data_IF_519874219689
#
_entry.id   IF_519874219689
#
_cell.length_a   1.000
_cell.length_b   1.000
_cell.length_c   1.000
_cell.angle_alpha   90.00
_cell.angle_beta   90.00
_cell.angle_gamma   90.00
#
_symmetry.space_group_name_H-M   'P 1'
#
loop_
_entity.id
_entity.type
_entity.pdbx_description
1 polymer ?
#
# COMPACT_ATOMS: atom_id res chain seq x y z
N UNK A 1 36.02 -12.87 11.39
CA UNK A 1 34.14 -13.54 12.02
C UNK A 1 33.78 -14.20 10.67
N UNK A 2 33.41 -15.66 11.12
CA UNK A 2 33.17 -16.82 9.72
C UNK A 2 31.68 -15.79 9.92
N UNK A 3 31.06 -15.96 8.66
CA UNK A 3 29.57 -15.70 8.15
C UNK A 3 29.38 -16.98 8.77
N UNK A 4 27.99 -16.53 9.26
CA UNK A 4 27.06 -18.17 9.38
C UNK A 4 26.57 -18.17 8.28
N UNK A 5 27.02 -19.33 7.56
CA UNK A 5 26.47 -19.67 6.26
C UNK A 5 24.83 -19.85 6.17
N UNK A 6 24.21 -19.28 5.83
CA UNK A 6 22.59 -19.97 6.16
C UNK A 6 22.52 -21.37 5.46
N UNK A 7 21.99 -22.24 5.84
CA UNK A 7 21.91 -23.55 5.51
C UNK A 7 20.90 -23.95 4.26
N UNK A 8 19.61 -23.08 4.73
CA UNK A 8 18.80 -22.62 3.32
C UNK A 8 19.50 -22.03 2.35
N UNK A 9 20.41 -20.97 2.27
CA UNK A 9 20.59 -20.60 0.62
C UNK A 9 21.61 -21.62 0.06
N UNK A 10 21.73 -22.47 0.17
CA UNK A 10 22.59 -23.41 -1.20
C UNK A 10 22.20 -24.60 -1.03
N UNK A 11 20.87 -24.81 -0.03
CA UNK A 11 19.84 -26.62 -0.53
C UNK A 11 19.06 -25.96 -1.80
N UNK A 12 19.13 -26.17 -2.68
CA UNK A 12 17.88 -26.27 -3.88
C UNK A 12 17.07 -26.97 -3.78
N UNK A 13 16.99 -28.13 -3.22
CA UNK A 13 15.69 -28.88 -2.68
C UNK A 13 14.94 -28.44 -1.87
N UNK A 14 15.60 -28.08 -0.52
CA UNK A 14 15.16 -27.10 0.29
C UNK A 14 14.31 -25.78 0.00
N UNK A 15 14.51 -25.06 -1.42
CA UNK A 15 14.21 -24.07 -1.48
C UNK A 15 12.89 -24.40 -2.09
N UNK A 16 13.00 -25.40 -3.04
CA UNK A 16 12.03 -25.95 -3.69
C UNK A 16 10.67 -25.94 -3.12
N UNK A 17 10.84 -26.83 -2.13
CA UNK A 17 10.34 -27.57 -0.79
C UNK A 17 9.34 -26.07 -0.69
N UNK A 18 10.59 -24.83 0.08
CA UNK A 18 10.00 -23.61 0.58
C UNK A 18 8.84 -22.89 -0.24
N UNK A 19 9.48 -22.90 -1.53
CA UNK A 19 8.16 -22.36 -2.62
C UNK A 19 7.00 -23.08 -2.49
N UNK A 20 6.92 -23.95 -2.63
CA UNK A 20 5.73 -25.18 -2.94
C UNK A 20 4.66 -24.89 -1.51
N UNK A 21 5.31 -25.02 -0.30
CA UNK A 21 4.50 -24.89 0.64
C UNK A 21 4.19 -23.28 0.90
N UNK A 22 5.11 -22.61 0.36
CA UNK A 22 4.72 -20.97 0.52
C UNK A 22 3.50 -20.47 -0.78
N UNK A 23 3.84 -21.19 -1.63
CA UNK A 23 2.97 -21.48 -2.72
C UNK A 23 0.99 -21.64 -2.41
N UNK A 24 1.33 -22.61 -1.83
CA UNK A 24 0.15 -23.23 -1.31
C UNK A 24 -0.98 -22.65 -0.07
N UNK A 25 -0.18 -22.07 0.47
CA UNK A 25 -0.08 -21.37 1.51
C UNK A 25 -0.88 -19.76 1.25
N UNK A 26 0.18 -18.96 0.04
CA UNK A 26 -0.47 -18.06 -0.83
C UNK A 26 -1.95 -18.25 -1.56
N UNK A 27 -2.20 -19.22 -2.44
CA UNK A 27 -3.36 -19.71 -2.46
C UNK A 27 -4.41 -19.57 -1.49
N UNK A 28 -3.87 -20.20 -0.67
CA UNK A 28 -5.27 -20.39 0.92
C UNK A 28 -5.51 -19.06 0.93
N UNK A 29 -4.44 -18.33 0.58
CA UNK A 29 -4.69 -16.81 1.98
C UNK A 29 -6.06 -15.75 0.81
N UNK A 30 -5.40 -16.36 -0.88
CA UNK A 30 -5.94 -15.37 -1.83
C UNK A 30 -7.40 -16.45 -1.94
N UNK A 31 -7.51 -17.39 -1.49
CA UNK A 31 -9.28 -18.09 -1.48
C UNK A 31 -9.97 -17.25 -0.30
N UNK A 32 -8.99 -17.33 0.71
CA UNK A 32 -9.81 -16.47 1.76
C UNK A 32 -10.21 -15.37 1.54
N UNK A 33 -9.77 -14.34 0.89
CA UNK A 33 -9.79 -13.47 0.08
C UNK A 33 -10.70 -13.22 -0.31
N UNK A 34 -11.02 -14.09 -1.36
CA UNK A 34 -12.40 -14.14 -2.14
C UNK A 34 -13.27 -14.41 -1.24
N UNK A 35 -13.27 -15.58 -0.22
CA UNK A 35 -14.57 -15.87 0.42
C UNK A 35 -15.08 -14.76 1.42
N UNK A 36 -14.27 -13.84 1.26
CA UNK A 36 -14.18 -12.49 2.30
C UNK A 36 -14.27 -13.28 3.93
N UNK A 37 -13.32 -13.99 3.91
CA UNK A 37 -13.11 -14.88 5.20
C UNK A 37 -11.96 -14.37 5.51
N UNK A 38 -10.69 -13.34 4.84
CA UNK A 38 -9.67 -12.54 5.49
C UNK A 38 -9.47 -11.09 4.77
N UNK A 39 -9.97 -10.19 5.88
CA UNK A 39 -10.28 -8.81 4.86
C UNK A 39 -9.33 -8.18 4.40
N UNK A 40 -7.79 -8.48 4.47
CA UNK A 40 -6.53 -8.18 3.56
C UNK A 40 -5.39 -8.97 3.86
N UNK A 41 -4.48 -9.20 3.21
CA UNK A 41 -3.33 -9.76 3.98
C UNK A 41 -1.85 -8.90 2.71
N UNK A 42 -0.70 -9.09 3.18
CA UNK A 42 -0.13 -8.68 2.74
C UNK A 42 1.07 -9.97 2.29
N UNK A 43 2.25 -9.16 0.87
CA UNK A 43 3.25 -10.32 0.58
C UNK A 43 4.42 -9.34 0.85
N UNK A 44 5.30 -9.81 1.59
CA UNK A 44 6.49 -9.05 2.16
C UNK A 44 7.57 -9.58 1.77
N UNK A 45 8.13 -8.66 0.06
CA UNK A 45 9.62 -9.48 -0.51
C UNK A 45 10.58 -8.66 -0.55
N UNK A 46 11.57 -9.22 -0.73
CA UNK A 46 12.92 -8.15 -0.35
C UNK A 46 13.06 -6.85 -0.60
N UNK A 47 12.41 -6.89 -2.39
CA UNK A 47 12.09 -5.92 -3.46
C UNK A 47 11.02 -4.82 -3.38
N UNK A 48 9.73 -5.33 -2.93
CA UNK A 48 8.39 -4.65 -2.82
C UNK A 48 7.39 -5.54 -2.01
N UNK A 49 6.71 -4.76 -1.58
CA UNK A 49 5.54 -5.32 -0.98
C UNK A 49 3.99 -5.47 -1.69
N UNK A 50 3.07 -6.38 -1.60
CA UNK A 50 1.83 -6.60 -2.48
C UNK A 50 0.94 -6.36 -1.24
N UNK A 51 0.23 -5.49 -0.91
CA UNK A 51 -1.45 -5.42 -0.25
C UNK A 51 -2.69 -6.05 -1.14
N UNK A 52 -3.09 -7.17 -0.44
CA UNK A 52 -4.09 -7.82 -1.31
C UNK A 52 -5.29 -6.98 -0.12
N UNK A 53 -6.54 -6.48 -0.85
CA UNK A 53 -7.80 -6.15 -0.03
C UNK A 53 -9.13 -7.30 -0.38
N UNK A 54 -10.59 -7.43 0.46
CA UNK A 54 -11.43 -8.24 -0.25
C UNK A 54 -12.05 -7.18 -0.54
N UNK A 55 -13.37 -6.84 -1.53
CA UNK A 55 -14.02 -6.50 -1.82
C UNK A 55 -14.82 -6.24 -0.75
N UNK A 56 -15.05 -4.44 -0.77
CA UNK A 56 -15.77 -3.96 -0.08
C UNK A 56 -14.59 -2.96 1.16
N UNK A 57 -13.40 -3.35 1.56
CA UNK A 57 -12.60 -2.67 1.82
C UNK A 57 -11.96 -1.26 1.07
N UNK A 58 -11.31 -0.50 1.81
CA UNK A 58 -11.09 0.68 1.33
C UNK A 58 -11.90 1.62 0.49
N UNK A 59 -13.18 1.48 0.47
CA UNK A 59 -13.97 2.01 -0.92
C UNK A 59 -14.25 1.09 -1.99
N UNK A 60 -13.84 -0.14 -2.64
CA UNK A 60 -13.46 -1.09 -3.44
C UNK A 60 -14.78 -1.92 -3.12
N UNK A 61 -15.25 -2.09 -4.69
CA UNK A 61 -16.40 -3.04 -4.74
C UNK A 61 -15.80 -4.84 -5.25
N UNK A 62 -14.21 -4.10 -5.45
CA UNK A 62 -13.61 -5.43 -5.84
C UNK A 62 -12.52 -6.03 -5.13
N UNK A 63 -11.74 -7.34 -5.19
CA UNK A 63 -10.35 -7.45 -4.93
C UNK A 63 -9.61 -6.99 -5.35
N UNK A 64 -8.85 -5.56 -4.61
CA UNK A 64 -7.56 -4.77 -5.53
C UNK A 64 -6.01 -5.47 -4.71
N UNK A 65 -5.26 -4.99 -5.66
CA UNK A 65 -3.63 -5.35 -5.09
C UNK A 65 -3.17 -4.45 -5.02
N UNK A 66 -2.31 -3.77 -4.31
CA UNK A 66 -1.43 -2.76 -4.70
C UNK A 66 -0.23 -3.09 -4.21
N UNK A 67 0.81 -2.69 -5.33
CA UNK A 67 2.27 -3.24 -5.41
C UNK A 67 3.23 -1.68 -5.38
N UNK A 68 3.93 -2.10 -3.68
CA UNK A 68 4.97 -0.97 -4.07
C UNK A 68 5.92 -1.47 -2.82
N UNK A 69 7.38 -0.37 -3.57
CA UNK A 69 7.37 0.13 -4.56
C UNK A 69 7.60 -1.16 -5.76
N UNK A 70 7.31 -0.62 -7.52
CA UNK A 70 7.89 -1.17 -8.30
C UNK A 70 8.88 -0.60 -9.37
N UNK A 71 9.31 -1.63 -10.10
CA UNK A 71 10.58 -1.24 -10.73
C UNK A 71 10.12 -1.39 -12.32
N UNK A 72 10.30 -0.76 -13.52
CA UNK A 72 9.95 -0.61 -14.87
C UNK A 72 10.05 -2.12 -14.98
N UNK A 73 10.92 -3.14 -15.16
CA UNK A 73 11.20 -4.06 -15.29
C UNK A 73 10.18 -5.06 -15.03
N UNK A 74 9.60 -4.97 -13.73
CA UNK A 74 8.20 -5.43 -12.73
C UNK A 74 7.29 -5.08 -13.94
N UNK A 75 6.90 -4.29 -13.98
CA UNK A 75 6.03 -3.53 -14.83
C UNK A 75 5.22 -4.03 -15.99
N UNK A 76 7.16 -3.98 -16.90
CA UNK A 76 7.04 -4.78 -17.98
C UNK A 76 7.07 -5.97 -18.51
N UNK A 77 7.34 -6.95 -17.31
CA UNK A 77 7.03 -8.36 -16.53
C UNK A 77 5.51 -8.66 -16.49
N UNK A 78 4.74 -8.09 -15.43
CA UNK A 78 3.65 -8.18 -15.19
C UNK A 78 2.55 -7.87 -16.46
N UNK A 79 2.78 -6.69 -17.57
CA UNK A 79 2.01 -6.42 -19.04
C UNK A 79 2.24 -8.06 -20.05
N UNK A 80 3.27 -8.31 -20.28
CA UNK A 80 3.82 -9.46 -20.23
C UNK A 80 2.95 -10.85 -20.23
N UNK A 81 2.07 -10.51 -19.36
CA UNK A 81 1.98 -11.93 -18.80
C UNK A 81 -0.12 -11.76 -18.49
N UNK A 82 0.25 -10.13 -19.26
CA UNK A 82 -1.37 -10.06 -19.58
C UNK A 82 -1.92 -9.24 -18.21
N UNK A 83 -1.02 -8.98 -17.61
CA UNK A 83 -1.65 -8.33 -15.86
C UNK A 83 -2.36 -6.74 -16.15
N UNK A 84 -3.49 -6.46 -16.38
CA UNK A 84 -3.56 -4.93 -16.55
C UNK A 84 -3.96 -4.36 -15.15
N UNK A 85 -3.32 -2.82 -15.05
CA UNK A 85 -3.11 -2.43 -13.72
C UNK A 85 -2.79 -0.71 -14.01
N UNK A 86 -3.35 -0.05 -13.07
CA UNK A 86 -3.40 1.09 -13.46
C UNK A 86 -2.06 2.22 -12.27
N UNK A 87 -1.87 3.40 -12.58
CA UNK A 87 -0.64 3.53 -11.59
C UNK A 87 -1.31 4.95 -10.94
N UNK A 88 -2.46 5.27 -9.93
CA UNK A 88 -3.00 5.63 -9.35
C UNK A 88 -2.47 6.50 -8.56
N UNK A 89 -1.15 7.10 -8.73
CA UNK A 89 -0.74 8.28 -8.43
C UNK A 89 -0.54 9.43 -9.29
N UNK A 90 -0.53 8.64 -10.55
CA UNK A 90 0.26 9.24 -12.12
C UNK A 90 -1.32 9.90 -12.67
N UNK A 91 -1.37 11.09 -12.59
CA UNK A 91 -2.89 12.03 -13.04
C UNK A 91 -2.34 11.07 -14.96
N UNK A 92 -3.47 9.81 -14.91
CA UNK A 92 -3.39 9.92 -16.96
C UNK A 92 -4.16 11.18 -17.00
N UNK A 93 -3.63 12.35 -17.81
CA UNK A 93 -4.11 13.39 -18.83
C UNK A 93 -4.98 12.59 -19.27
N UNK A 94 -6.61 12.55 -18.69
CA UNK A 94 -7.15 12.20 -19.98
C UNK A 94 -8.12 12.60 -20.91
N UNK A 95 -7.69 13.11 -21.71
CA UNK A 95 -8.67 13.99 -23.12
C UNK A 95 -9.58 13.16 -22.87
N UNK A 96 -10.49 14.10 -21.58
CA UNK A 96 -12.27 14.28 -21.42
C UNK A 96 -12.63 15.19 -22.30
N UNK A 97 -13.06 14.93 -23.44
CA UNK A 97 -14.07 15.52 -24.59
C UNK A 97 -15.39 15.93 -23.18
N UNK A 98 -15.35 16.88 -21.95
CA UNK A 98 -16.42 17.17 -21.77
C UNK A 98 -16.66 18.22 -22.55
N UNK A 99 -18.02 18.34 -23.40
CA UNK A 99 -18.59 19.28 -23.74
C UNK A 99 -19.06 20.17 -22.46
N UNK A 100 -18.48 21.69 -22.76
CA UNK A 100 -18.88 22.99 -21.87
C UNK A 100 -20.10 23.29 -21.13
N UNK A 101 -19.50 23.70 -19.76
CA UNK A 101 -20.29 24.69 -19.29
C UNK A 101 -20.41 25.50 -17.98
N UNK A 102 -19.98 26.55 -17.88
CA UNK A 102 -20.16 27.56 -16.76
C UNK A 102 -19.07 27.73 -15.69
N UNK A 103 -18.49 28.73 -16.14
CA UNK A 103 -17.74 29.47 -14.97
C UNK A 103 -17.57 30.36 -13.63
N UNK A 104 -16.49 30.17 -12.95
CA UNK A 104 -16.35 31.01 -12.10
C UNK A 104 -15.09 31.18 -12.12
N UNK A 105 -14.26 32.34 -11.84
CA UNK A 105 -12.92 32.19 -11.27
C UNK A 105 -12.58 31.66 -9.78
N UNK A 106 -10.93 31.72 -9.61
CA UNK A 106 -10.29 31.69 -8.15
C UNK A 106 -9.12 31.11 -8.26
N UNK A 107 -8.18 32.43 -8.23
CA UNK A 107 -6.48 32.25 -8.35
C UNK A 107 -5.84 31.67 -6.89
N UNK A 108 -4.80 31.31 -7.21
CA UNK A 108 -3.38 30.82 -5.95
C UNK A 108 -2.70 29.90 -6.82
N UNK A 109 -1.75 30.43 -7.35
CA UNK A 109 -0.49 30.01 -7.46
C UNK A 109 0.08 29.36 -6.11
N UNK A 110 1.06 28.41 -6.91
CA UNK A 110 2.19 27.56 -6.13
C UNK A 110 2.77 27.07 -7.33
N UNK A 111 4.09 27.43 -7.27
CA UNK A 111 4.97 26.97 -8.57
C UNK A 111 5.43 25.45 -8.70
N UNK A 112 4.87 24.66 -9.59
CA UNK A 112 5.23 23.55 -9.82
C UNK A 112 6.02 23.69 -11.41
N UNK A 113 7.68 24.07 -11.58
CA UNK A 113 8.39 23.63 -12.96
C UNK A 113 7.72 23.03 -13.54
N UNK A 114 6.41 23.95 -14.87
CA UNK A 114 6.19 22.82 -15.54
C UNK A 114 7.03 22.29 -17.11
N UNK A 115 7.76 21.43 -17.29
CA UNK A 115 8.05 21.38 -18.77
C UNK A 115 6.98 21.00 -19.58
N UNK A 116 5.84 22.41 -19.78
CA UNK A 116 4.88 22.12 -20.15
C UNK A 116 5.26 23.43 -21.74
N UNK A 117 6.40 23.56 -21.51
CA UNK A 117 6.75 24.79 -22.66
C UNK A 117 6.72 23.93 -23.95
N UNK A 118 6.63 23.25 -24.41
CA UNK A 118 6.41 22.46 -25.59
C UNK A 118 5.10 22.18 -26.38
N UNK A 119 4.16 21.33 -25.65
CA UNK A 119 2.72 21.62 -26.39
C UNK A 119 2.12 22.48 -26.59
N UNK A 120 2.07 23.52 -25.18
CA UNK A 120 0.93 24.56 -25.53
C UNK A 120 2.17 25.67 -25.82
N UNK A 121 3.11 25.46 -26.54
CA UNK A 121 3.93 26.82 -26.92
C UNK A 121 3.71 26.63 -28.75
N UNK A 122 3.28 25.70 -28.79
CA UNK A 122 2.88 25.37 -30.40
C UNK A 122 1.49 26.12 -30.88
N UNK A 123 0.87 26.43 -30.07
CA UNK A 123 -0.20 26.83 -30.34
C UNK A 123 -0.37 28.49 -30.83
N UNK A 124 0.53 29.45 -30.03
CA UNK A 124 1.02 30.03 -30.27
C UNK A 124 1.63 30.51 -31.64
N UNK A 125 2.82 29.42 -32.24
CA UNK A 125 2.85 28.84 -33.07
C UNK A 125 2.62 29.62 -34.51
N UNK A 126 1.01 28.90 -34.47
CA UNK A 126 0.20 28.80 -34.74
C UNK A 126 -0.21 29.70 -35.42
N UNK A 127 -0.68 31.01 -34.06
CA UNK A 127 -1.64 32.15 -34.51
C UNK A 127 -0.40 33.06 -35.39
N UNK A 128 1.32 32.71 -35.03
CA UNK A 128 2.27 33.80 -35.63
C UNK A 128 2.79 33.26 -36.83
N UNK A 129 2.29 32.33 -37.34
CA UNK A 129 2.50 31.52 -39.03
C UNK A 129 3.79 31.16 -38.80
N UNK A 130 4.62 30.70 -37.95
CA UNK A 130 6.03 30.28 -37.86
C UNK A 130 6.03 28.46 -37.67
N UNK A 131 5.02 27.75 -38.03
CA UNK A 131 5.19 26.40 -38.18
C UNK A 131 6.19 25.94 -39.10
N UNK A 132 6.35 26.59 -39.93
CA UNK A 132 7.23 26.17 -41.19
C UNK A 132 9.32 25.65 -40.51
N UNK A 133 9.75 26.39 -39.44
CA UNK A 133 10.92 26.23 -38.94
C UNK A 133 11.11 25.30 -37.89
N UNK A 134 10.61 24.89 -37.10
CA UNK A 134 10.22 24.12 -36.35
C UNK A 134 9.91 22.74 -36.42
N UNK A 135 11.27 21.67 -36.69
CA UNK A 135 11.30 20.04 -36.29
C UNK A 135 10.54 19.52 -35.52
N UNK A 136 9.15 19.01 -35.86
CA UNK A 136 8.78 18.18 -35.03
C UNK A 136 9.33 17.62 -34.17
N UNK A 137 9.60 16.94 -32.97
CA UNK A 137 10.62 15.84 -32.04
C UNK A 137 10.02 14.62 -32.80
N UNK A 138 10.65 13.70 -32.94
CA UNK A 138 10.95 12.40 -34.09
C UNK A 138 10.16 11.51 -32.58
N UNK A 139 9.56 10.09 -33.54
CA UNK A 139 8.71 9.45 -32.67
C UNK A 139 9.67 8.55 -31.55
N UNK A 140 10.54 8.35 -31.96
CA UNK A 140 11.94 7.79 -30.87
C UNK A 140 12.20 8.70 -30.09
N UNK A 141 12.14 9.98 -30.03
CA UNK A 141 12.41 10.94 -28.88
C UNK A 141 11.39 10.98 -27.93
N UNK A 142 10.26 10.76 -28.51
CA UNK A 142 8.84 10.51 -27.43
C UNK A 142 9.24 9.41 -26.81
N UNK A 143 9.16 8.42 -27.25
CA UNK A 143 9.34 7.08 -26.82
C UNK A 143 10.46 7.19 -25.55
N UNK A 144 11.63 7.60 -25.82
CA UNK A 144 12.89 7.46 -25.48
C UNK A 144 12.44 8.82 -23.48
N UNK A 145 11.57 9.92 -23.77
CA UNK A 145 11.34 10.83 -22.82
C UNK A 145 10.06 9.82 -22.26
N UNK A 146 8.93 9.07 -22.43
CA UNK A 146 8.56 8.12 -21.69
C UNK A 146 8.87 7.72 -21.19
N UNK A 147 9.95 6.33 -21.67
CA UNK A 147 10.98 5.72 -20.95
C UNK A 147 11.95 6.07 -19.76
N UNK A 148 12.39 7.29 -19.72
CA UNK A 148 12.75 7.73 -19.24
C UNK A 148 12.12 8.30 -17.61
N UNK A 149 11.26 8.59 -17.78
CA UNK A 149 10.27 9.47 -17.21
C UNK A 149 9.45 7.77 -16.45
N UNK A 150 9.17 6.45 -17.22
CA UNK A 150 8.81 5.07 -16.56
C UNK A 150 10.28 4.87 -15.44
N UNK A 151 10.88 5.36 -16.13
CA UNK A 151 12.91 4.44 -14.92
C UNK A 151 12.72 5.53 -13.72
N UNK A 152 12.34 7.04 -14.08
CA UNK A 152 13.01 8.13 -12.63
C UNK A 152 11.57 7.60 -11.14
N UNK A 153 10.36 6.66 -12.05
CA UNK A 153 9.87 7.05 -10.79
C UNK A 153 10.02 5.38 -10.16
N UNK A 154 11.01 4.46 -10.30
CA UNK A 154 11.13 3.42 -9.77
C UNK A 154 11.82 3.27 -8.40
N UNK A 155 11.39 2.54 -7.57
CA UNK A 155 11.90 2.81 -6.18
C UNK A 155 10.79 3.98 -5.39
N UNK A 156 10.26 5.03 -6.38
CA UNK A 156 9.54 5.76 -5.44
C UNK A 156 7.78 5.73 -4.94
N UNK A 157 7.45 6.01 -4.38
CA UNK A 157 5.84 6.00 -3.77
C UNK A 157 5.56 6.16 -5.35
N UNK A 158 4.99 6.81 -6.02
CA UNK A 158 4.91 7.10 -7.19
C UNK A 158 4.80 5.82 -8.00
N UNK A 159 5.33 5.12 -8.09
CA UNK A 159 5.59 3.54 -8.58
C UNK A 159 4.54 2.47 -8.05
N UNK A 160 3.26 3.06 -7.39
CA UNK A 160 2.88 2.10 -6.56
C UNK A 160 1.74 1.62 -8.21
N UNK A 161 1.23 0.36 -8.05
CA UNK A 161 0.48 -0.20 -8.83
C UNK A 161 -0.90 -0.84 -8.48
N UNK A 162 -1.91 -0.53 -9.05
CA UNK A 162 -3.02 -1.24 -8.62
C UNK A 162 -3.64 -1.97 -9.73
N UNK A 163 -4.07 -3.31 -9.35
CA UNK A 163 -4.22 -4.36 -9.86
C UNK A 163 -6.05 -4.60 -9.31
N UNK A 164 -6.99 -4.80 -9.96
CA UNK A 164 -8.69 -4.85 -9.45
C UNK A 164 -8.80 -6.08 -10.39
N UNK A 165 -9.84 -6.76 -9.47
CA UNK A 165 -11.15 -7.67 -9.89
C UNK A 165 -10.12 -9.10 -10.56
N UNK A 166 -10.47 -9.48 -11.78
CA UNK A 166 -10.28 -10.94 -11.99
C UNK A 166 -8.26 -10.69 -12.11
N UNK A 167 -8.17 -9.54 -12.84
CA UNK A 167 -6.06 -9.50 -13.16
C UNK A 167 -5.69 -9.76 -11.34
N UNK A 168 -6.23 -10.20 -10.01
CA UNK A 168 -5.64 -9.72 -8.94
C UNK A 168 -5.20 -11.61 -8.89
N UNK A 169 -6.22 -12.38 -9.79
CA UNK A 169 -5.67 -13.99 -9.57
C UNK A 169 -4.83 -14.21 -10.66
N UNK A 170 -4.58 -13.21 -11.70
CA UNK A 170 -3.39 -13.39 -12.60
C UNK A 170 -2.25 -12.91 -11.84
N UNK A 171 -2.35 -11.85 -10.88
CA UNK A 171 -0.85 -11.09 -10.35
C UNK A 171 -1.03 -12.68 -9.17
N UNK A 172 -1.45 -13.29 -8.91
CA UNK A 172 -1.09 -14.61 -7.52
C UNK A 172 -0.09 -15.21 -8.74
N UNK A 173 -0.85 -15.82 -9.79
CA UNK A 173 -0.15 -17.19 -10.45
C UNK A 173 1.32 -15.97 -11.23
N UNK A 174 1.34 -15.01 -11.60
CA UNK A 174 2.55 -14.53 -11.95
C UNK A 174 3.63 -14.23 -10.49
N UNK A 175 3.44 -14.19 -9.54
CA UNK A 175 3.91 -14.08 -7.74
C UNK A 175 4.52 -15.17 -7.92
N UNK A 176 3.17 -16.11 -7.77
CA UNK A 176 3.86 -17.34 -7.80
C UNK A 176 5.17 -18.35 -8.66
N UNK A 177 5.39 -17.89 -9.95
CA UNK A 177 5.56 -18.25 -10.69
C UNK A 177 7.20 -16.90 -11.21
N UNK A 178 7.01 -16.21 -10.58
CA UNK A 178 7.65 -15.18 -10.54
C UNK A 178 9.42 -15.45 -9.47
N UNK A 179 10.34 -16.13 -10.20
CA UNK A 179 11.61 -16.06 -10.00
C UNK A 179 12.70 -15.26 -8.91
N UNK A 180 12.15 -13.72 -9.40
CA UNK A 180 13.33 -12.20 -9.08
C UNK A 180 12.44 -12.57 -7.67
N UNK A 181 11.15 -13.22 -6.99
CA UNK A 181 10.75 -13.05 -5.98
C UNK A 181 11.69 -13.41 -4.98
N UNK A 182 12.46 -14.62 -4.64
CA UNK A 182 13.17 -15.03 -3.95
C UNK A 182 14.38 -14.08 -4.43
N UNK A 183 15.13 -13.70 -3.12
CA UNK A 183 16.56 -12.56 -2.89
C UNK A 183 17.60 -14.15 -3.22
N UNK A 184 18.84 -13.70 -4.05
CA UNK A 184 19.73 -14.45 -4.49
C UNK A 184 20.73 -14.58 -4.11
N UNK A 185 20.58 -13.08 -2.55
CA UNK A 185 22.32 -13.16 -1.97
C UNK A 185 21.09 -12.32 -0.82
N UNK A 186 22.21 -12.24 0.73
CA UNK A 186 22.00 -11.83 2.07
C UNK A 186 21.26 -12.99 2.62
N UNK A 187 20.76 -12.28 3.99
CA UNK A 187 19.84 -12.81 5.07
C UNK A 187 19.03 -13.67 4.32
N UNK A 188 18.20 -13.24 3.61
CA UNK A 188 16.92 -13.88 3.44
C UNK A 188 17.25 -14.60 2.22
N UNK A 189 18.64 -15.32 1.42
CA UNK A 189 18.48 -15.61 0.09
C UNK A 189 17.92 -17.26 -0.05
N UNK A 190 17.42 -17.65 -0.94
CA UNK A 190 16.58 -18.78 -1.27
C UNK A 190 15.07 -19.06 -0.18
N UNK A 191 14.67 -17.81 0.55
CA UNK A 191 13.45 -17.59 1.69
C UNK A 191 12.23 -17.18 0.56
N UNK A 192 11.43 -18.27 0.56
CA UNK A 192 9.89 -17.79 0.07
C UNK A 192 9.62 -15.88 0.65
N UNK A 193 8.72 -14.92 0.10
CA UNK A 193 8.47 -14.03 1.11
C UNK A 193 7.44 -13.96 1.96
N UNK A 194 7.19 -13.05 2.92
CA UNK A 194 6.87 -13.70 4.03
C UNK A 194 5.41 -12.97 3.55
N UNK A 195 4.32 -13.79 4.07
CA UNK A 195 3.19 -13.95 4.18
C UNK A 195 2.38 -12.86 6.03
N UNK A 196 1.54 -12.04 5.87
CA UNK A 196 0.98 -11.60 6.49
C UNK A 196 -0.48 -11.31 6.83
N UNK A 197 -1.31 -11.93 7.44
CA UNK A 197 -2.47 -11.51 7.66
C UNK A 197 -3.22 -11.70 9.18
N UNK A 198 -4.51 -10.99 9.27
CA UNK A 198 -5.11 -10.54 10.77
C UNK A 198 -5.57 -11.92 10.97
N UNK A 199 -5.98 -13.05 10.34
CA UNK A 199 -6.79 -14.51 9.91
C UNK A 199 -5.58 -15.07 9.72
N UNK A 200 -6.02 -16.38 10.74
CA UNK A 200 -5.04 -18.12 10.55
C UNK A 200 -5.52 -18.39 8.57
N UNK A 201 -4.48 -18.82 8.56
CA UNK A 201 -4.09 -19.74 6.80
C UNK A 201 -3.64 -20.69 7.13
N UNK A 202 -3.40 -21.64 6.11
CA UNK A 202 -2.65 -22.59 6.06
C UNK A 202 -1.17 -22.57 6.21
N UNK A 203 -0.34 -23.06 6.87
CA UNK A 203 1.16 -22.72 6.78
C UNK A 203 1.51 -21.61 8.12
N UNK A 204 -0.18 -20.83 8.75
CA UNK A 204 0.35 -19.77 9.22
C UNK A 204 0.89 -20.14 10.63
N UNK A 205 1.84 -19.19 11.25
CA UNK A 205 2.39 -19.26 12.76
C UNK A 205 2.03 -17.79 13.05
N UNK A 206 1.35 -18.34 14.24
CA UNK A 206 1.06 -17.23 15.09
C UNK A 206 2.26 -16.83 16.48
N UNK A 207 2.91 -15.33 16.08
CA UNK A 207 3.75 -14.92 17.12
C UNK A 207 3.66 -14.03 17.92
N UNK A 208 4.00 -14.17 18.96
CA UNK A 208 3.81 -13.04 19.92
C UNK A 208 4.46 -11.98 19.93
N UNK A 209 4.23 -10.65 19.65
CA UNK A 209 4.79 -9.38 20.03
C UNK A 209 5.55 -9.12 20.67
N UNK A 210 6.70 -8.69 20.69
CA UNK A 210 7.11 -8.12 22.16
C UNK A 210 6.45 -6.41 22.56
N UNK A 211 6.24 -7.58 23.99
CA UNK A 211 5.85 -6.25 24.91
C UNK A 211 6.59 -5.85 26.02
N UNK A 212 6.87 -4.71 26.11
CA UNK A 212 7.44 -3.89 27.64
C UNK A 212 6.46 -3.18 27.62
N UNK A 213 6.65 -3.16 29.67
CA UNK A 213 5.23 -2.03 30.11
C UNK A 213 6.58 -1.59 31.04
N UNK A 214 6.89 -0.04 31.58
CA UNK A 214 7.39 0.95 32.20
C UNK A 214 6.54 1.79 32.86
N UNK A 215 6.66 1.78 34.24
CA UNK A 215 6.48 2.77 34.90
C UNK A 215 6.69 3.75 35.00
N UNK A 216 6.35 5.32 35.00
CA UNK A 216 7.35 6.36 34.78
C UNK A 216 6.48 7.49 36.09
N UNK A 217 7.21 8.03 36.63
CA UNK A 217 6.70 8.91 37.40
C UNK A 217 7.19 10.18 37.56
N UNK A 218 5.99 11.23 36.43
CA UNK A 218 6.00 12.47 36.03
C UNK A 218 5.99 13.24 36.98
N UNK A 219 6.68 14.71 37.08
CA UNK A 219 6.44 15.44 37.93
C UNK A 219 5.65 16.77 37.53
N UNK A 220 4.42 16.44 37.89
CA UNK A 220 3.30 17.81 37.58
C UNK A 220 3.03 18.88 38.75
N UNK A 221 2.46 20.19 38.45
CA UNK A 221 2.47 20.98 39.38
C UNK A 221 1.64 20.73 40.35
N UNK A 222 0.55 19.46 40.53
CA UNK A 222 0.09 19.31 41.95
C UNK A 222 0.39 18.42 42.40
N UNK A 223 1.83 17.58 42.20
CA UNK A 223 2.20 16.31 42.65
C UNK A 223 3.07 15.30 41.82
N UNK A 224 3.14 14.49 42.35
CA UNK A 224 3.57 13.29 41.32
C UNK A 224 2.33 12.54 40.37
N UNK A 225 2.28 12.04 39.20
CA UNK A 225 1.34 11.35 38.45
C UNK A 225 2.09 10.11 37.65
N UNK A 226 1.86 9.21 37.94
CA UNK A 226 1.88 7.79 37.34
C UNK A 226 1.50 8.07 36.11
N UNK A 227 2.73 7.48 34.84
CA UNK A 227 2.56 7.70 33.74
C UNK A 227 2.73 5.95 32.93
N UNK A 228 1.93 5.53 33.01
CA UNK A 228 2.18 4.44 32.13
C UNK A 228 2.72 4.21 30.61
N UNK A 229 4.10 3.28 30.26
CA UNK A 229 4.21 3.08 29.13
C UNK A 229 4.45 1.83 28.54
N UNK A 230 3.54 1.52 27.55
CA UNK A 230 3.43 0.57 26.74
C UNK A 230 4.54 0.23 25.29
N UNK A 231 5.71 -0.30 25.03
CA UNK A 231 6.49 -0.42 23.88
C UNK A 231 5.77 -2.14 23.26
N UNK A 232 5.53 -1.86 22.07
CA UNK A 232 5.27 -3.16 21.79
C UNK A 232 6.19 -3.23 20.10
N UNK A 233 7.06 -4.38 19.96
CA UNK A 233 7.44 -4.56 19.01
C UNK A 233 7.52 -5.81 17.86
N UNK A 234 7.57 -5.49 16.80
CA UNK A 234 6.81 -6.86 15.60
C UNK A 234 6.54 -6.05 14.78
N UNK A 235 5.67 -7.14 13.81
CA UNK A 235 5.09 -6.63 12.78
C UNK A 235 3.77 -6.48 13.23
N UNK A 236 2.99 -4.69 13.23
CA UNK A 236 2.32 -4.44 13.95
C UNK A 236 0.78 -4.15 12.63
N UNK A 237 0.15 -4.83 12.78
CA UNK A 237 -0.88 -4.56 11.27
C UNK A 237 -1.83 -3.29 11.84
N UNK A 238 -2.62 -2.81 10.79
CA UNK A 238 -3.50 -1.60 11.14
C UNK A 238 -4.46 -2.49 11.81
N UNK A 239 -5.26 -3.55 11.37
CA UNK A 239 -6.24 -4.21 12.59
C UNK A 239 -5.86 -4.17 14.31
N UNK A 240 -4.47 -4.31 14.14
CA UNK A 240 -3.93 -4.33 15.58
C UNK A 240 -3.90 -3.21 16.33
N UNK A 241 -3.88 -2.11 15.59
CA UNK A 241 -3.66 -0.68 16.40
C UNK A 241 -4.95 -0.25 16.78
N UNK A 242 -5.98 -0.75 15.87
CA UNK A 242 -7.15 -0.14 16.40
C UNK A 242 -7.69 -0.64 17.21
N UNK A 243 -7.75 -2.34 17.47
CA UNK A 243 -7.88 -2.96 18.51
C UNK A 243 -7.03 -2.76 19.57
N UNK A 244 -5.78 -2.14 19.80
CA UNK A 244 -5.23 -1.56 21.00
C UNK A 244 -5.94 -0.24 21.34
N UNK A 245 -6.32 0.34 20.21
CA UNK A 245 -6.93 2.20 20.71
C UNK A 245 -8.30 2.11 21.26
N UNK A 246 -9.00 0.78 20.94
CA UNK A 246 -10.44 0.69 21.32
C UNK A 246 -9.93 0.11 22.87
N UNK A 247 -9.41 -0.67 23.19
CA UNK A 247 -8.34 -0.98 24.30
C UNK A 247 -8.50 -0.20 25.80
N UNK A 248 -7.67 0.88 24.93
CA UNK A 248 -6.91 2.13 25.11
C UNK A 248 -7.70 2.94 25.65
N UNK A 249 -8.82 3.20 24.87
CA UNK A 249 -10.16 4.31 24.72
C UNK A 249 -10.84 4.18 26.29
N UNK A 250 -11.28 2.44 26.39
CA UNK A 250 -12.08 2.08 27.62
C UNK A 250 -11.08 1.85 29.28
N UNK A 251 -9.94 1.62 28.84
CA UNK A 251 -9.12 1.92 30.16
C UNK A 251 -8.77 3.26 30.51
N UNK A 252 -8.34 3.90 29.53
CA UNK A 252 -7.79 5.20 30.27
C UNK A 252 -8.51 6.03 30.36
N UNK A 253 -10.01 5.93 30.10
CA UNK A 253 -10.90 7.06 29.93
C UNK A 253 -10.87 7.68 29.01
N UNK A 254 -10.78 7.66 28.02
CA UNK A 254 -10.66 8.37 26.49
C UNK A 254 -8.95 9.26 26.34
N UNK A 255 -8.04 8.79 27.03
CA UNK A 255 -6.66 9.49 27.22
C UNK A 255 -5.46 8.86 27.26
N UNK A 256 -5.13 8.78 26.12
CA UNK A 256 -3.82 8.01 25.80
C UNK A 256 -3.31 8.77 25.04
N UNK A 257 -1.45 8.30 24.84
CA UNK A 257 -1.18 8.62 23.51
C UNK A 257 0.00 7.79 22.60
N UNK A 258 0.03 7.15 21.74
CA UNK A 258 0.56 6.20 20.65
C UNK A 258 1.71 7.09 19.85
N UNK A 259 3.14 6.59 19.90
CA UNK A 259 4.09 7.24 19.00
C UNK A 259 4.24 5.81 18.36
N UNK A 260 4.47 6.04 16.79
CA UNK A 260 4.26 4.57 15.85
C UNK A 260 5.74 4.79 15.06
N UNK A 261 6.04 3.74 14.64
CA UNK A 261 7.23 3.67 14.10
C UNK A 261 6.97 2.90 12.64
N UNK A 262 6.01 3.44 11.61
CA UNK A 262 5.69 2.59 10.40
C UNK A 262 6.73 2.49 9.73
N UNK A 263 6.88 1.03 8.85
CA UNK A 263 7.66 1.07 7.70
C UNK A 263 7.50 1.90 6.33
N UNK A 264 7.96 2.67 6.17
CA UNK A 264 8.20 4.05 5.32
C UNK A 264 7.76 3.56 3.79
N UNK A 265 7.72 2.51 3.29
CA UNK A 265 7.66 1.73 1.90
C UNK A 265 6.15 1.52 1.76
N UNK A 266 5.64 0.93 3.16
CA UNK A 266 4.40 0.92 3.41
C UNK A 266 3.02 1.80 3.56
N UNK A 267 3.66 3.03 3.67
CA UNK A 267 3.08 4.79 3.49
C UNK A 267 1.57 4.38 2.47
N UNK A 268 2.49 4.15 1.27
CA UNK A 268 1.77 4.40 -0.32
C UNK A 268 0.54 3.90 0.03
N UNK A 269 0.20 2.70 0.86
CA UNK A 269 -0.64 2.22 0.85
C UNK A 269 -2.18 2.64 1.58
N UNK A 270 -2.08 3.72 1.97
CA UNK A 270 -3.22 4.55 2.89
C UNK A 270 -3.72 5.59 1.49
N UNK A 271 -3.17 5.41 -0.01
CA UNK A 271 -3.64 6.37 -1.14
C UNK A 271 -5.33 6.32 -1.70
N UNK A 272 -6.04 7.46 -0.85
CA UNK A 272 -7.51 6.97 -1.81
C UNK A 272 -7.24 6.35 -3.13
N UNK A 273 -8.15 5.02 -3.63
CA UNK A 273 -8.74 5.22 -5.09
C UNK A 273 -9.15 5.51 -5.78
N UNK A 274 -9.23 5.65 -6.95
CA UNK A 274 -10.46 5.80 -7.98
C UNK A 274 -11.63 4.57 -7.71
N UNK A 275 -12.72 5.32 -6.98
CA UNK A 275 -13.85 4.46 -6.97
C UNK A 275 -15.02 4.51 -7.86
N UNK A 276 -14.92 3.44 -8.67
CA UNK A 276 -15.85 3.65 -9.71
C UNK A 276 -17.59 3.52 -9.07
N UNK A 277 -18.18 3.09 -7.77
CA UNK A 277 -19.17 3.36 -7.71
C UNK A 277 -19.30 3.04 -6.22
N UNK A 278 -19.97 4.39 -5.63
CA UNK A 278 -20.60 4.68 -4.08
C UNK A 278 -20.86 3.10 -3.33
N UNK A 279 -20.50 2.09 -2.76
CA UNK A 279 -20.61 1.41 -2.32
C UNK A 279 -21.77 1.61 -0.88
N UNK A 280 -22.64 0.44 -0.83
CA UNK A 280 -23.58 -0.08 0.48
C UNK A 280 -22.93 -0.20 1.39
N UNK A 281 -22.25 0.26 2.50
CA UNK A 281 -21.54 -0.35 3.56
C UNK A 281 -21.82 -1.03 4.55
N UNK A 282 -23.62 -0.95 4.65
CA UNK A 282 -24.21 -2.07 5.45
C UNK A 282 -24.15 -3.63 5.03
N UNK A 283 -24.33 -3.71 3.72
CA UNK A 283 -24.11 -4.94 2.69
C UNK A 283 -22.79 -5.77 2.68
N UNK A 284 -21.53 -4.29 2.98
CA UNK A 284 -19.85 -4.71 2.79
C UNK A 284 -19.97 -5.13 4.36
N UNK A 285 -20.62 -4.23 5.61
CA UNK A 285 -20.37 -5.15 6.74
C UNK A 285 -20.69 -6.52 6.70
N UNK A 286 -22.08 -6.73 6.25
CA UNK A 286 -22.83 -8.56 6.94
C UNK A 286 -21.70 -9.20 5.48
N UNK A 287 -21.14 -8.96 4.58
CA UNK A 287 -20.65 -10.32 4.25
C UNK A 287 -19.13 -10.33 4.54
N UNK A 288 -18.87 -9.23 4.93
CA UNK A 288 -17.41 -9.03 5.89
C UNK A 288 -17.58 -9.58 7.85
N UNK A 289 -18.72 -10.09 8.40
CA UNK A 289 -18.76 -10.58 9.34
C UNK A 289 -17.93 -11.29 10.01
N UNK A 290 -17.70 -12.45 9.06
CA UNK A 290 -16.82 -13.55 9.59
C UNK A 290 -15.62 -13.54 9.40
N UNK A 291 -15.32 -12.06 8.97
CA UNK A 291 -14.02 -12.25 8.11
C UNK A 291 -12.83 -12.40 10.20
N UNK A 292 -13.36 -12.44 10.81
CA UNK A 292 -12.42 -12.62 12.01
C UNK A 292 -11.98 -11.34 13.27
N UNK A 293 -12.29 -9.98 12.04
CA UNK A 293 -12.18 -8.66 13.37
C UNK A 293 -13.74 -8.30 13.63
N UNK A 294 -13.29 -7.17 15.04
CA UNK A 294 -14.27 -6.72 15.65
C UNK A 294 -14.64 -5.77 14.80
N UNK A 295 -16.14 -6.25 14.78
CA UNK A 295 -16.92 -4.83 13.94
C UNK A 295 -16.39 -3.14 13.51
N UNK A 296 -16.21 -2.92 14.81
CA UNK A 296 -15.96 -1.55 14.83
C UNK A 296 -14.17 -1.70 14.15
N UNK A 297 -13.24 -1.87 13.80
CA UNK A 297 -12.76 -2.50 13.10
C UNK A 297 -12.76 -2.28 11.72
N UNK A 298 -13.26 -3.45 11.33
CA UNK A 298 -14.20 -3.56 9.88
C UNK A 298 -14.00 -2.44 9.43
N UNK A 299 -15.35 -2.13 10.05
CA UNK A 299 -15.73 -0.38 9.52
C UNK A 299 -14.57 0.52 9.45
N UNK A 300 -13.78 0.78 10.15
CA UNK A 300 -12.57 1.91 10.20
C UNK A 300 -12.26 1.53 8.62
N UNK A 301 -11.77 -0.10 8.46
CA UNK A 301 -11.06 -0.46 7.29
C UNK A 301 -12.14 -0.42 6.30
N UNK A 302 -13.20 -0.49 5.94
CA UNK A 302 -14.11 -0.51 4.67
C UNK A 302 -13.83 1.27 4.93
N UNK A 303 -13.97 2.07 5.38
CA UNK A 303 -13.89 3.75 5.15
C UNK A 303 -12.50 3.93 3.82
N UNK A 304 -12.40 5.10 3.28
CA UNK A 304 -11.71 5.27 2.02
C UNK A 304 -10.45 5.98 2.97
N UNK A 305 -9.30 5.34 2.79
CA UNK A 305 -7.91 5.97 3.37
C UNK A 305 -8.10 7.76 3.39
N UNK A 306 -7.86 7.87 3.95
CA UNK A 306 -7.57 9.69 4.24
C UNK A 306 -6.00 10.65 4.40
N UNK A 307 -5.07 9.42 4.70
CA UNK A 307 -3.19 9.62 4.94
C UNK A 307 -2.74 10.06 3.43
N UNK A 308 -3.23 9.62 2.45
CA UNK A 308 -2.67 9.71 0.95
C UNK A 308 -1.30 8.64 1.20
N UNK A 309 -0.36 9.28 1.10
CA UNK A 309 0.91 8.68 1.02
C UNK A 309 1.43 8.97 1.99
N UNK A 310 1.24 9.42 3.38
CA UNK A 310 1.82 10.11 4.45
C UNK A 310 1.58 8.44 5.29
N UNK A 311 2.65 8.47 6.31
CA UNK A 311 2.40 7.40 7.54
C UNK A 311 1.36 7.96 8.61
N UNK A 312 0.99 7.11 9.60
CA UNK A 312 0.68 7.65 11.08
C UNK A 312 1.73 7.20 11.45
N UNK A 313 2.01 8.84 12.52
CA UNK A 313 3.48 8.83 13.71
C UNK A 313 3.15 8.68 15.11
N UNK A 314 2.10 9.79 15.49
CA UNK A 314 1.31 9.98 16.39
C UNK A 314 -0.47 9.70 17.09
N UNK A 315 -0.75 9.27 16.80
CA UNK A 315 -2.00 8.93 17.93
C UNK A 315 -1.94 10.05 18.97
N UNK A 316 -2.92 11.17 19.37
CA UNK A 316 -3.25 11.61 20.74
C UNK A 316 -4.52 11.05 21.00
N UNK A 317 -5.76 10.48 22.09
CA UNK A 317 -6.92 10.55 22.44
C UNK A 317 -6.79 12.14 23.56
N UNK A 318 -7.61 12.49 23.19
CA UNK A 318 -8.21 13.55 24.24
C UNK A 318 -9.42 13.88 24.70
N UNK A 319 -9.78 13.52 25.80
CA UNK A 319 -11.36 13.78 26.21
C UNK A 319 -12.28 12.91 24.72
N UNK A 320 -11.88 11.82 24.53
CA UNK A 320 -12.24 10.51 23.20
C UNK A 320 -12.40 10.94 22.25
N UNK A 321 -11.70 12.42 22.01
CA UNK A 321 -11.32 12.74 20.34
C UNK A 321 -10.07 12.77 19.69
N UNK A 322 -10.03 11.53 18.74
CA UNK A 322 -8.73 11.61 18.35
C UNK A 322 -8.19 12.80 17.29
N UNK A 323 -7.10 12.85 17.97
CA UNK A 323 -5.94 13.51 17.00
C UNK A 323 -5.10 12.99 16.57
N UNK A 324 -4.41 13.05 15.35
CA UNK A 324 -3.52 12.69 14.57
C UNK A 324 -2.50 13.54 13.93
N UNK A 325 -1.16 13.17 13.80
CA UNK A 325 -0.27 14.01 12.87
C UNK A 325 0.24 12.89 11.95
N UNK A 326 0.29 13.28 10.87
CA UNK A 326 0.93 12.42 9.71
C UNK A 326 2.29 12.50 9.60
#
# INVERSE_FOLDING_TARGET
MAGKTSPWSNDATLQHVLMSDWSVSFTSLYNLLKTKLCPYFYVCTYQFTVLFRAAGLAGSDLITALISPTTRGLREAMRNEGIEFSLPLIKESGYKKETASGTSLGYGEEQAISDEDEEESFSWLEEMGVQDKIKKPDILSIKLRKEKHEVQMDHRPESVVLVKGINTFTLLNFLINCKSLVATSGPQAGLPPTLLSPVAFRGATMQILKARSVNVKTQALSGYRDQFSLEITGPIMPHSLHSLTMLLKSSQSGSFSAVLYPHEPTAVFNICLPVDKVLDMEVVHKELTNCGLHPNTLEQLSQIPLLGKSSLRNVVLRDYIYNWRS
#
